data_IF_336446259100
#
_entry.id   IF_336446259100
#
_cell.length_a   1.000
_cell.length_b   1.000
_cell.length_c   1.000
_cell.angle_alpha   90.00
_cell.angle_beta   90.00
_cell.angle_gamma   90.00
#
_symmetry.space_group_name_H-M   'P 1'
#
loop_
_entity.id
_entity.type
_entity.pdbx_description
1 polymer ?
#
# COMPACT_ATOMS: atom_id res chain seq x y z
N UNK A 1 38.55 -57.58 -30.62
CA UNK A 1 37.21 -57.36 -29.56
C UNK A 1 37.15 -55.72 -29.07
N UNK A 2 36.04 -55.35 -29.98
CA UNK A 2 35.48 -54.33 -29.25
C UNK A 2 34.20 -54.27 -29.26
N UNK A 3 33.60 -54.62 -27.92
CA UNK A 3 31.86 -54.60 -27.94
C UNK A 3 31.37 -54.20 -26.79
N UNK A 4 31.68 -52.93 -26.57
CA UNK A 4 31.09 -52.47 -25.41
C UNK A 4 30.81 -50.87 -25.23
N UNK A 5 31.16 -49.96 -26.40
CA UNK A 5 30.92 -48.84 -26.55
C UNK A 5 29.54 -48.14 -27.05
N UNK A 6 28.73 -49.36 -27.08
CA UNK A 6 27.01 -48.74 -27.48
C UNK A 6 25.95 -48.63 -26.17
N UNK A 7 26.46 -49.41 -25.38
CA UNK A 7 25.82 -50.00 -23.68
C UNK A 7 25.92 -48.49 -23.31
N UNK A 8 27.44 -48.12 -23.13
CA UNK A 8 27.92 -47.31 -21.94
C UNK A 8 27.80 -45.64 -22.66
N UNK A 9 27.17 -45.61 -23.88
CA UNK A 9 27.20 -44.08 -24.46
C UNK A 9 25.43 -44.37 -24.16
N UNK A 10 24.62 -44.97 -24.43
CA UNK A 10 23.33 -45.18 -24.07
C UNK A 10 23.30 -44.66 -23.03
N UNK A 11 23.58 -45.18 -21.80
CA UNK A 11 24.14 -45.61 -20.25
C UNK A 11 23.84 -43.22 -19.50
N UNK A 12 25.12 -43.08 -20.85
CA UNK A 12 25.61 -41.40 -20.68
C UNK A 12 24.65 -40.28 -21.68
N UNK A 13 23.82 -40.58 -22.53
CA UNK A 13 22.63 -40.02 -23.12
C UNK A 13 21.61 -39.81 -22.30
N UNK A 14 21.08 -41.06 -21.56
CA UNK A 14 20.11 -41.00 -21.00
C UNK A 14 20.21 -40.31 -19.39
N UNK A 15 21.32 -40.24 -18.72
CA UNK A 15 21.63 -39.49 -17.32
C UNK A 15 21.77 -38.23 -18.00
N UNK A 16 22.45 -37.48 -19.19
CA UNK A 16 22.78 -36.40 -19.63
C UNK A 16 21.21 -35.80 -19.85
N UNK A 17 19.92 -36.33 -20.33
CA UNK A 17 18.74 -35.96 -20.54
C UNK A 17 17.86 -35.87 -19.32
N UNK A 18 18.02 -36.74 -18.34
CA UNK A 18 17.74 -36.80 -17.10
C UNK A 18 17.50 -35.32 -16.14
N UNK A 19 19.71 -34.91 -16.51
CA UNK A 19 19.81 -34.34 -15.89
C UNK A 19 19.54 -32.51 -16.30
N UNK A 20 19.63 -32.92 -17.36
CA UNK A 20 18.75 -31.64 -18.52
C UNK A 20 17.36 -31.23 -18.21
N UNK A 21 16.57 -32.29 -18.21
CA UNK A 21 15.35 -33.05 -17.58
C UNK A 21 15.08 -32.14 -16.34
N UNK A 22 15.71 -32.60 -15.82
CA UNK A 22 15.45 -31.66 -14.20
C UNK A 22 16.11 -29.93 -14.37
N UNK A 23 17.04 -30.20 -14.52
CA UNK A 23 17.60 -28.26 -14.51
C UNK A 23 16.59 -27.55 -15.20
N UNK A 24 15.90 -27.81 -16.31
CA UNK A 24 14.96 -27.45 -16.78
C UNK A 24 13.51 -27.28 -16.02
N UNK A 25 13.19 -28.21 -15.23
CA UNK A 25 12.25 -28.40 -14.39
C UNK A 25 12.27 -27.72 -13.19
N UNK A 26 13.65 -27.69 -12.78
CA UNK A 26 13.88 -26.28 -11.65
C UNK A 26 13.93 -24.94 -11.86
N UNK A 27 14.41 -24.97 -12.97
CA UNK A 27 14.12 -23.43 -13.70
C UNK A 27 12.54 -22.59 -13.58
N UNK A 28 11.93 -23.96 -14.16
CA UNK A 28 10.59 -23.34 -14.59
C UNK A 28 10.06 -23.32 -13.19
N UNK A 29 10.11 -23.99 -11.96
CA UNK A 29 9.87 -23.65 -10.42
C UNK A 29 10.09 -22.13 -10.10
N UNK A 30 11.49 -22.21 -10.28
CA UNK A 30 12.01 -21.03 -9.96
C UNK A 30 11.58 -19.25 -10.88
N UNK A 31 11.01 -19.64 -11.43
CA UNK A 31 10.38 -18.65 -12.57
C UNK A 31 9.11 -18.84 -12.20
N UNK A 32 8.11 -19.78 -11.84
CA UNK A 32 7.14 -19.44 -11.27
C UNK A 32 7.12 -18.72 -9.76
N UNK A 33 7.62 -19.02 -8.63
CA UNK A 33 8.02 -18.89 -7.30
C UNK A 33 8.39 -16.95 -7.56
N UNK A 34 9.15 -16.80 -8.49
CA UNK A 34 9.57 -15.48 -8.74
C UNK A 34 7.87 -14.62 -8.86
N UNK A 35 7.75 -14.93 -10.07
CA UNK A 35 5.99 -14.35 -10.61
C UNK A 35 5.26 -14.36 -9.70
N UNK A 36 5.13 -15.36 -8.27
CA UNK A 36 4.05 -15.51 -7.48
C UNK A 36 4.77 -14.24 -6.40
N UNK A 37 6.45 -14.59 -5.92
CA UNK A 37 6.26 -13.51 -4.70
C UNK A 37 6.34 -12.21 -5.47
N UNK A 38 6.53 -11.56 -7.08
CA UNK A 38 6.51 -10.36 -7.29
C UNK A 38 5.05 -10.12 -7.12
N UNK A 39 4.53 -10.88 -8.07
CA UNK A 39 2.51 -10.42 -7.16
C UNK A 39 2.03 -10.38 -6.79
N UNK A 40 2.56 -11.07 -5.34
CA UNK A 40 1.82 -10.69 -3.70
C UNK A 40 2.45 -9.82 -3.17
N UNK A 41 3.87 -9.06 -3.54
CA UNK A 41 4.74 -7.53 -3.17
C UNK A 41 3.88 -6.76 -3.93
N UNK A 42 3.32 -6.72 -5.14
CA UNK A 42 2.77 -5.70 -6.23
C UNK A 42 1.51 -5.41 -5.07
N UNK A 43 0.53 -6.76 -4.68
CA UNK A 43 -0.61 -6.48 -4.03
C UNK A 43 -0.68 -6.29 -2.61
N UNK A 44 0.50 -6.14 -1.80
CA UNK A 44 0.45 -5.62 -0.93
C UNK A 44 0.79 -4.12 -1.24
N UNK A 45 1.73 -3.98 -2.27
CA UNK A 45 1.84 -2.06 -2.15
C UNK A 45 0.86 -1.62 -2.21
N UNK A 46 0.19 -2.52 -3.57
CA UNK A 46 -1.19 -1.69 -4.07
C UNK A 46 -2.62 -2.16 -3.04
N UNK A 47 -2.33 -2.32 -1.96
CA UNK A 47 -3.07 -2.62 -0.54
C UNK A 47 -2.74 -0.84 0.43
N UNK A 48 -1.43 -1.01 0.21
CA UNK A 48 -0.47 0.06 1.55
C UNK A 48 -1.37 1.55 0.94
N UNK A 49 -0.89 1.61 -0.86
CA UNK A 49 -1.32 2.79 -1.39
C UNK A 49 -2.73 2.76 -1.67
N UNK A 50 -3.85 2.11 -1.13
CA UNK A 50 -5.04 2.38 -1.08
C UNK A 50 -5.44 2.97 0.07
N UNK A 51 -4.60 2.72 1.58
CA UNK A 51 -4.70 3.21 2.88
C UNK A 51 -4.12 4.69 2.89
N UNK A 52 -2.85 4.91 1.95
CA UNK A 52 -2.30 6.24 2.14
C UNK A 52 -3.16 6.81 1.14
N UNK A 53 -3.83 6.67 0.07
CA UNK A 53 -4.69 7.57 -0.30
C UNK A 53 -6.04 7.99 0.32
N UNK A 54 -6.46 6.86 0.97
CA UNK A 54 -7.48 6.94 2.18
C UNK A 54 -7.44 8.26 3.16
N UNK A 55 -5.70 8.29 3.80
CA UNK A 55 -5.22 9.19 4.60
C UNK A 55 -5.26 10.36 4.16
N UNK A 56 -4.96 10.80 2.68
CA UNK A 56 -4.78 12.08 1.94
C UNK A 56 -6.25 12.27 1.67
N UNK A 57 -7.14 11.70 1.08
CA UNK A 57 -8.30 12.03 0.69
C UNK A 57 -9.13 12.68 2.00
N UNK A 58 -8.98 12.16 3.27
CA UNK A 58 -9.68 12.63 4.54
C UNK A 58 -8.94 13.63 5.14
N UNK A 59 -7.42 13.77 4.82
CA UNK A 59 -7.01 15.20 5.33
C UNK A 59 -7.45 16.05 4.41
N UNK A 60 -7.94 16.25 2.99
CA UNK A 60 -8.12 17.18 2.03
C UNK A 60 -9.45 17.56 2.90
N UNK A 61 -10.64 16.74 3.20
CA UNK A 61 -11.78 16.79 3.61
C UNK A 61 -12.05 17.44 4.80
N UNK A 62 -10.84 17.36 5.98
CA UNK A 62 -10.91 17.94 7.25
C UNK A 62 -10.29 19.53 7.22
N UNK A 63 -9.46 19.62 5.83
CA UNK A 63 -8.86 20.77 5.43
C UNK A 63 -10.05 21.61 4.94
N UNK A 64 -11.04 21.33 3.90
CA UNK A 64 -12.10 21.79 3.61
C UNK A 64 -13.29 22.18 4.50
N UNK A 65 -13.37 21.59 5.75
CA UNK A 65 -14.71 21.99 6.50
C UNK A 65 -13.26 22.79 7.35
N UNK A 66 -12.01 23.27 7.62
CA UNK A 66 -11.63 24.25 8.56
C UNK A 66 -11.76 25.62 7.31
N UNK A 67 -11.45 25.50 6.91
CA UNK A 67 -11.53 26.76 5.36
C UNK A 67 -13.30 26.58 5.41
N UNK A 68 -13.81 26.53 5.73
CA UNK A 68 -15.63 26.63 5.64
C UNK A 68 -15.93 27.39 7.29
N UNK A 69 -14.89 27.46 7.86
CA UNK A 69 -15.47 27.56 9.42
C UNK A 69 -16.15 26.71 10.37
N UNK A 70 -16.16 24.95 10.02
CA UNK A 70 -17.22 24.31 10.13
C UNK A 70 -16.00 23.15 10.72
N UNK A 71 -15.59 23.94 11.92
CA UNK A 71 -14.45 22.41 12.69
C UNK A 71 -15.27 21.90 13.35
N UNK A 72 -16.38 21.67 13.41
CA UNK A 72 -17.50 21.22 14.63
C UNK A 72 -18.04 20.05 13.49
N UNK A 73 -18.14 20.21 12.35
CA UNK A 73 -18.79 19.30 11.40
C UNK A 73 -17.89 17.92 10.79
N UNK A 74 -16.54 18.78 11.42
CA UNK A 74 -15.48 17.11 10.72
C UNK A 74 -15.62 15.49 11.32
N UNK A 75 -16.21 14.69 11.02
CA UNK A 75 -16.68 13.79 11.40
C UNK A 75 -15.59 12.91 12.12
N UNK A 76 -15.35 12.31 13.47
CA UNK A 76 -14.66 11.61 13.92
C UNK A 76 -14.17 10.44 13.15
N UNK A 77 -14.77 9.56 12.72
CA UNK A 77 -15.38 8.19 11.88
C UNK A 77 -15.94 8.74 10.66
N UNK A 78 -15.50 8.38 9.71
CA UNK A 78 -15.72 8.38 8.39
C UNK A 78 -15.59 6.49 7.36
N UNK A 79 -16.53 6.60 6.69
CA UNK A 79 -16.45 5.49 5.82
C UNK A 79 -16.79 5.56 4.37
N UNK A 80 -15.37 6.22 3.87
CA UNK A 80 -15.20 6.53 2.62
C UNK A 80 -15.85 4.95 1.58
N UNK A 81 -15.39 4.27 1.47
CA UNK A 81 -16.06 3.07 0.88
C UNK A 81 -15.76 1.49 1.18
N UNK A 82 -16.31 1.24 1.06
CA UNK A 82 -16.42 -0.46 1.56
C UNK A 82 -15.72 -1.01 1.88
N UNK A 83 -15.79 -1.69 3.16
CA UNK A 83 -14.18 -2.45 4.09
C UNK A 83 -12.66 -1.16 4.27
N UNK A 84 -13.39 0.46 4.29
CA UNK A 84 -12.32 1.10 4.70
C UNK A 84 -13.09 2.13 5.81
N UNK A 85 -12.12 2.48 6.87
CA UNK A 85 -12.61 3.14 7.97
C UNK A 85 -11.59 3.62 8.36
N UNK A 86 -11.66 5.37 8.40
CA UNK A 86 -11.04 6.47 8.86
C UNK A 86 -11.37 7.03 10.01
N UNK A 87 -10.58 7.13 10.70
CA UNK A 87 -10.96 8.01 12.20
C UNK A 87 -9.98 9.71 12.20
N UNK A 88 -10.86 10.66 12.48
CA UNK A 88 -10.04 12.02 12.35
C UNK A 88 -9.84 12.61 14.06
N UNK A 89 -8.66 13.18 14.11
CA UNK A 89 -8.48 13.46 15.30
C UNK A 89 -8.05 15.14 15.28
N UNK A 90 -8.94 16.05 15.43
CA UNK A 90 -8.66 17.57 15.05
C UNK A 90 -8.67 18.35 16.30
N UNK A 91 -7.81 18.54 16.59
CA UNK A 91 -7.13 19.79 17.69
C UNK A 91 -6.60 21.24 17.70
N UNK A 92 -7.49 22.02 17.84
CA UNK A 92 -6.61 23.28 17.70
C UNK A 92 -5.70 23.58 18.96
N UNK A 93 -4.59 23.73 18.52
CA UNK A 93 -3.26 24.59 19.31
C UNK A 93 -3.59 25.09 19.60
N UNK A 94 -3.37 26.35 19.08
CA UNK A 94 -3.68 28.35 19.32
C UNK A 94 -4.92 28.73 18.03
N UNK A 95 -5.51 29.75 18.49
CA UNK A 95 -6.22 30.46 17.92
C UNK A 95 -5.85 30.34 16.09
N UNK A 96 -7.03 29.49 15.24
CA UNK A 96 -6.88 30.04 13.88
C UNK A 96 -5.89 28.71 13.30
N UNK A 97 -5.20 27.84 14.98
CA UNK A 97 -3.99 26.53 14.45
C UNK A 97 -4.74 25.36 14.90
N UNK A 98 -4.57 24.26 13.90
CA UNK A 98 -5.09 23.26 14.07
C UNK A 98 -3.49 21.89 13.83
N UNK A 99 -4.04 20.96 14.73
CA UNK A 99 -3.39 20.04 14.50
C UNK A 99 -4.49 18.83 14.10
N UNK A 100 -4.44 17.96 12.79
CA UNK A 100 -5.14 17.00 12.28
C UNK A 100 -4.54 15.72 12.13
N UNK A 101 -4.80 14.55 13.41
CA UNK A 101 -4.47 13.05 12.93
C UNK A 101 -5.47 12.14 12.53
N UNK A 102 -5.05 11.53 11.55
CA UNK A 102 -5.82 10.94 10.71
C UNK A 102 -5.02 9.10 10.91
N UNK A 103 -5.63 8.68 11.02
CA UNK A 103 -6.11 7.26 10.60
C UNK A 103 -6.88 6.30 9.82
N UNK A 104 -6.27 6.19 8.58
CA UNK A 104 -7.16 5.54 7.78
C UNK A 104 -6.58 3.61 8.04
N UNK A 105 -7.53 3.04 7.35
CA UNK A 105 -7.65 1.35 7.54
C UNK A 105 -8.36 1.10 6.71
N UNK A 106 -7.72 -0.15 5.50
CA UNK A 106 -8.53 -0.59 4.22
C UNK A 106 -8.46 -1.96 4.65
N UNK A 107 -9.54 -2.76 4.99
CA UNK A 107 -9.43 -3.96 5.62
C UNK A 107 -10.03 -5.09 3.77
N UNK A 108 -9.28 -5.62 3.21
CA UNK A 108 -9.62 -6.36 1.61
C UNK A 108 -10.27 -7.46 2.39
N UNK A 109 -11.12 -8.40 1.92
CA UNK A 109 -11.73 -9.67 2.22
C UNK A 109 -10.76 -10.42 2.02
N UNK A 110 -10.62 -11.48 3.69
CA UNK A 110 -10.08 -12.56 3.91
C UNK A 110 -8.07 -11.99 4.16
N UNK A 111 -8.34 -10.74 4.03
CA UNK A 111 -6.70 -10.43 4.72
C UNK A 111 -6.98 -9.58 6.02
N UNK A 112 -5.72 -9.21 6.49
CA UNK A 112 -5.30 -8.83 7.57
C UNK A 112 -5.23 -7.16 7.49
N UNK A 113 -5.95 -6.14 8.06
CA UNK A 113 -6.39 -4.68 7.76
C UNK A 113 -4.56 -4.17 7.34
N UNK A 114 -4.39 -3.15 6.08
CA UNK A 114 -3.63 -2.34 5.91
C UNK A 114 -3.94 -0.76 6.51
N UNK A 115 -3.37 -0.64 7.50
CA UNK A 115 -3.32 1.02 7.83
C UNK A 115 -2.25 1.74 7.78
N UNK A 116 -2.73 3.33 7.45
CA UNK A 116 -1.97 4.47 7.02
C UNK A 116 -2.30 5.70 7.95
N UNK A 117 -1.09 6.20 8.70
CA UNK A 117 -1.28 7.11 9.50
C UNK A 117 -0.72 8.58 8.64
N UNK A 118 -1.40 9.60 8.80
CA UNK A 118 -1.56 11.02 8.25
C UNK A 118 -1.56 11.96 9.08
N UNK A 119 -0.59 13.16 9.39
CA UNK A 119 -0.68 14.10 10.42
C UNK A 119 -0.35 15.62 9.58
N UNK A 120 -1.31 16.15 9.83
CA UNK A 120 -0.69 17.60 9.66
C UNK A 120 -1.21 18.91 10.22
N UNK A 121 -0.25 19.86 10.66
CA UNK A 121 -0.90 21.45 11.41
C UNK A 121 -1.30 22.38 10.25
N UNK A 122 -1.84 22.67 10.46
CA UNK A 122 -2.67 23.96 9.62
C UNK A 122 -3.27 25.04 10.45
N UNK A 123 -2.85 26.11 9.67
CA UNK A 123 -2.93 27.81 10.21
C UNK A 123 -3.99 28.56 8.92
N UNK A 124 -4.71 28.96 10.07
CA UNK A 124 -6.20 29.36 9.15
C UNK A 124 -5.83 30.85 9.20
N UNK A 125 -5.95 31.63 7.74
CA UNK A 125 -5.96 32.75 7.72
C UNK A 125 -6.80 33.23 6.86
N UNK A 126 -6.92 34.40 6.59
CA UNK A 126 -7.85 35.22 5.65
C UNK A 126 -6.98 36.04 4.92
N UNK A 127 -6.44 35.76 3.97
CA UNK A 127 -5.75 36.39 1.99
C UNK A 127 -6.86 37.04 1.01
N UNK A 128 -7.19 37.96 0.74
CA UNK A 128 -8.01 38.83 -0.46
C UNK A 128 -9.41 38.17 -0.05
N UNK A 129 -9.65 38.34 1.25
CA UNK A 129 -10.85 37.86 1.44
C UNK A 129 -11.66 36.46 1.60
N UNK A 130 -10.94 35.24 1.25
CA UNK A 130 -10.66 34.15 1.57
C UNK A 130 -10.14 33.52 2.68
N UNK A 131 -11.03 32.42 3.26
CA UNK A 131 -10.13 31.55 4.29
C UNK A 131 -9.07 30.90 3.52
N UNK A 132 -7.43 30.82 3.59
CA UNK A 132 -6.42 29.50 3.11
C UNK A 132 -5.92 29.19 4.28
N UNK A 133 -5.75 27.50 3.91
CA UNK A 133 -5.27 26.96 5.34
C UNK A 133 -3.43 26.68 4.34
N UNK A 134 -2.31 27.36 5.46
CA UNK A 134 -1.32 27.25 5.97
C UNK A 134 -0.48 25.92 6.29
N UNK A 135 -0.36 24.61 5.35
CA UNK A 135 0.58 24.12 5.88
C UNK A 135 1.58 24.28 6.44
N UNK A 136 1.90 23.99 7.52
CA UNK A 136 2.91 24.71 8.76
C UNK A 136 3.98 23.72 9.34
N UNK A 137 4.03 22.68 8.80
CA UNK A 137 4.71 21.19 9.11
C UNK A 137 4.13 20.22 9.52
N UNK A 138 4.76 18.97 9.75
CA UNK A 138 4.41 17.23 10.73
C UNK A 138 5.30 17.78 12.08
#
# INVERSE_FOLDING_TARGET
MIKHSGKERKGVALLTCIVLMALSSSLLIAVVVQELSTRKKFEMINLETKAQNLALSALEIAVGFLLEDAVAKIPTMMSLIPEAKVTFIVQETSKSSFKIDINAEYTAKDKKPVRSGLSGSFLIKTQDGKRVALSVGK
#
